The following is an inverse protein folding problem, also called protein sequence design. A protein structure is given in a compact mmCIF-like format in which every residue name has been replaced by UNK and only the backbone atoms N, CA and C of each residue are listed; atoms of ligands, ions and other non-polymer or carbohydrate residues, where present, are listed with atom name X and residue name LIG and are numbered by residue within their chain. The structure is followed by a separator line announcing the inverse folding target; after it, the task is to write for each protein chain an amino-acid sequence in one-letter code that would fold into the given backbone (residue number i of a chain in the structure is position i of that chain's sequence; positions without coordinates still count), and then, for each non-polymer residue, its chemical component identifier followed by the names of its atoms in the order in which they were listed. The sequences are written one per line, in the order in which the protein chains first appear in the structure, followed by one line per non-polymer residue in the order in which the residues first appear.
data_IF_688833280390
#
_entry.id   IF_688833280390
#
_cell.length_a   1.000
_cell.length_b   1.000
_cell.length_c   1.000
_cell.angle_alpha   90.00
_cell.angle_beta   90.00
_cell.angle_gamma   90.00
#
_symmetry.space_group_name_H-M   'P 1'
#
loop_
_entity.id
_entity.type
_entity.pdbx_description
1 polymer ?
#
# COMPACT_ATOMS: atom_id res chain seq x y z
N UNK A 1 60.06 27.97 21.60
CA UNK A 1 58.45 28.59 21.41
C UNK A 1 58.20 27.20 20.60
N UNK A 2 57.56 26.17 20.93
CA UNK A 2 56.74 24.97 19.99
C UNK A 2 55.32 25.22 19.67
N UNK A 3 55.23 25.28 18.40
CA UNK A 3 54.20 24.98 17.56
C UNK A 3 54.31 23.95 16.33
N UNK A 4 54.03 22.56 17.40
CA UNK A 4 53.59 21.13 16.96
C UNK A 4 51.85 21.45 16.67
N UNK A 5 51.60 22.53 15.61
CA UNK A 5 50.07 22.85 14.96
C UNK A 5 49.82 20.89 14.97
N UNK A 6 48.66 20.43 15.66
CA UNK A 6 48.11 19.45 15.71
C UNK A 6 47.63 19.30 14.41
N UNK A 7 47.87 18.53 13.05
CA UNK A 7 47.15 17.54 12.00
C UNK A 7 47.12 16.36 12.37
N UNK A 8 46.15 15.94 13.51
CA UNK A 8 46.06 14.60 13.72
C UNK A 8 44.27 14.46 13.99
N UNK A 9 43.90 13.71 13.17
CA UNK A 9 42.39 13.19 13.11
C UNK A 9 41.19 13.66 12.62
N UNK A 10 40.43 13.90 11.64
CA UNK A 10 40.00 14.33 11.01
C UNK A 10 39.36 13.57 9.57
N UNK A 11 40.13 12.52 9.68
CA UNK A 11 40.10 11.34 8.76
C UNK A 11 39.06 10.25 9.62
N UNK A 12 39.05 10.10 10.55
CA UNK A 12 38.34 9.16 11.27
C UNK A 12 36.60 9.46 11.50
N UNK A 13 36.42 10.78 11.76
CA UNK A 13 34.77 11.27 11.56
C UNK A 13 34.79 11.49 10.01
N UNK A 14 35.58 10.95 9.32
CA UNK A 14 35.14 11.60 7.78
C UNK A 14 34.72 10.14 7.54
N UNK A 15 35.33 9.18 7.99
CA UNK A 15 35.56 7.58 7.75
C UNK A 15 33.82 7.23 8.34
N UNK A 16 33.72 7.78 9.41
CA UNK A 16 32.48 7.20 10.15
C UNK A 16 31.39 7.97 9.66
N UNK A 17 31.12 9.10 8.96
CA UNK A 17 29.88 9.88 8.41
C UNK A 17 29.72 9.06 7.02
N UNK A 18 31.23 8.67 6.61
CA UNK A 18 31.12 8.55 5.12
C UNK A 18 30.67 6.74 5.06
N UNK A 19 30.59 5.83 6.15
CA UNK A 19 30.38 4.67 6.40
C UNK A 19 28.57 4.61 7.04
N UNK A 20 28.42 5.74 7.60
CA UNK A 20 26.79 5.90 7.88
C UNK A 20 25.80 6.18 6.65
N UNK A 21 26.66 7.30 5.86
CA UNK A 21 26.50 7.49 4.81
C UNK A 21 25.72 6.39 3.99
N UNK A 22 26.80 5.29 3.67
CA UNK A 22 26.97 4.13 3.27
C UNK A 22 26.25 3.15 3.35
N UNK A 23 25.84 2.70 4.74
CA UNK A 23 25.13 2.24 5.92
C UNK A 23 23.63 2.57 5.00
N UNK A 24 23.08 3.94 5.61
CA UNK A 24 21.52 4.56 5.00
C UNK A 24 21.20 4.22 3.63
N UNK A 25 22.80 4.36 2.70
CA UNK A 25 22.47 4.30 1.01
C UNK A 25 22.13 2.73 0.72
N UNK A 26 22.37 1.78 1.66
CA UNK A 26 22.19 0.20 1.19
C UNK A 26 20.82 -0.04 2.29
N UNK A 27 20.92 0.40 3.01
CA UNK A 27 19.18 -0.22 4.17
C UNK A 27 17.90 0.41 3.06
N UNK A 28 17.61 1.42 2.49
CA UNK A 28 16.14 1.72 1.98
C UNK A 28 16.49 0.84 0.80
N UNK A 29 16.81 0.78 0.22
CA UNK A 29 16.62 -0.68 -1.26
C UNK A 29 16.89 -1.50 -0.43
N UNK A 30 17.75 -2.08 0.56
CA UNK A 30 17.38 -3.72 1.12
C UNK A 30 16.26 -4.14 1.65
N UNK A 31 15.40 -3.08 2.15
CA UNK A 31 13.94 -3.14 3.46
C UNK A 31 12.54 -3.01 2.08
N UNK A 32 13.21 -2.51 0.87
CA UNK A 32 12.37 -2.59 -0.47
C UNK A 32 12.24 -3.40 -0.80
N UNK A 33 13.32 -4.04 -1.21
CA UNK A 33 13.28 -5.79 -1.90
C UNK A 33 12.75 -6.64 -0.56
N UNK A 34 12.97 -6.65 0.23
CA UNK A 34 12.31 -7.59 1.46
C UNK A 34 11.03 -7.70 1.35
N UNK A 35 10.48 -6.40 1.59
CA UNK A 35 9.01 -5.85 0.99
C UNK A 35 8.48 -6.33 -0.45
N UNK A 36 9.10 -6.66 -1.36
CA UNK A 36 8.59 -6.65 -2.49
C UNK A 36 8.68 -8.38 -2.85
N UNK A 37 9.26 -8.89 -2.45
CA UNK A 37 9.99 -10.81 -2.03
C UNK A 37 8.73 -11.11 -0.98
N UNK A 38 8.61 -10.17 -0.25
CA UNK A 38 7.58 -10.82 0.69
C UNK A 38 5.84 -10.81 -0.51
N UNK A 39 5.31 -9.63 -1.00
CA UNK A 39 4.46 -9.12 -1.78
C UNK A 39 4.12 -10.83 -2.68
N UNK A 40 5.27 -10.94 -3.37
CA UNK A 40 5.36 -12.10 -4.48
C UNK A 40 5.13 -13.37 -3.70
N UNK A 41 5.39 -13.47 -2.88
CA UNK A 41 5.31 -14.78 -1.60
C UNK A 41 3.71 -15.00 -1.74
N UNK A 42 3.14 -13.88 -1.01
CA UNK A 42 2.09 -13.59 -0.79
C UNK A 42 1.01 -13.61 -1.68
N UNK A 43 0.94 -12.89 -2.64
CA UNK A 43 -0.33 -12.81 -3.81
C UNK A 43 -0.39 -14.12 -4.54
N UNK A 44 0.46 -15.70 -4.78
CA UNK A 44 0.03 -16.54 -5.22
C UNK A 44 -1.29 -17.28 -4.49
N UNK A 45 -0.94 -16.61 -2.89
CA UNK A 45 -1.98 -17.49 -2.42
C UNK A 45 -3.46 -16.92 -2.25
N UNK A 46 -2.99 -15.34 -2.46
CA UNK A 46 -4.39 -14.38 -2.42
C UNK A 46 -5.07 -14.83 -3.43
N UNK A 47 -4.29 -15.07 -4.71
CA UNK A 47 -4.98 -14.99 -6.22
C UNK A 47 -5.79 -16.43 -6.15
N UNK A 48 -4.63 -17.42 -5.56
CA UNK A 48 -5.70 -19.47 -5.83
C UNK A 48 -6.56 -19.42 -4.71
N UNK A 49 -7.03 -18.21 -3.17
CA UNK A 49 -7.88 -18.04 -2.13
C UNK A 49 -9.23 -17.79 -3.05
N UNK A 50 -8.93 -16.63 -4.01
CA UNK A 50 -9.54 -15.63 -4.61
C UNK A 50 -10.86 -16.34 -5.62
N UNK A 51 -9.49 -17.12 -6.71
CA UNK A 51 -9.96 -18.33 -7.72
C UNK A 51 -11.49 -19.23 -6.80
N UNK A 52 -10.75 -19.92 -5.82
CA UNK A 52 -11.28 -20.89 -5.74
C UNK A 52 -12.72 -20.52 -5.16
N UNK A 53 -12.92 -19.64 -4.47
CA UNK A 53 -14.28 -19.06 -4.05
C UNK A 53 -14.79 -17.99 -4.76
N UNK A 54 -14.20 -17.66 -5.99
CA UNK A 54 -15.06 -17.14 -7.22
C UNK A 54 -16.33 -17.22 -7.36
N UNK A 55 -16.89 -18.58 -7.79
CA UNK A 55 -18.08 -19.14 -8.25
C UNK A 55 -19.28 -19.57 -7.07
N UNK A 56 -19.00 -18.84 -5.87
CA UNK A 56 -19.37 -18.98 -4.63
C UNK A 56 -19.36 -17.68 -4.03
N UNK A 57 -19.05 -16.47 -4.40
CA UNK A 57 -18.90 -15.16 -4.20
C UNK A 57 -19.29 -14.57 -5.33
N UNK A 58 -19.28 -14.99 -6.39
CA UNK A 58 -20.21 -14.05 -7.60
C UNK A 58 -21.87 -13.94 -7.13
N UNK A 59 -22.45 -14.95 -6.27
CA UNK A 59 -23.63 -14.58 -5.83
C UNK A 59 -24.15 -13.52 -4.99
N UNK A 60 -23.20 -12.85 -4.10
CA UNK A 60 -22.80 -11.97 -3.02
C UNK A 60 -22.99 -10.67 -3.92
N UNK A 61 -23.68 -9.60 -3.41
CA UNK A 61 -23.65 -8.29 -3.82
C UNK A 61 -22.70 -7.66 -3.49
N UNK A 62 -21.78 -8.23 -2.42
CA UNK A 62 -20.67 -7.85 -1.97
C UNK A 62 -19.18 -7.85 -3.32
N UNK A 63 -19.18 -9.54 -4.34
CA UNK A 63 -18.57 -10.15 -5.12
C UNK A 63 -17.72 -8.82 -5.76
N UNK A 64 -18.28 -7.29 -5.85
CA UNK A 64 -17.70 -6.58 -6.84
C UNK A 64 -16.75 -5.61 -5.99
N UNK A 65 -16.07 -6.43 -4.93
CA UNK A 65 -15.24 -5.77 -3.95
C UNK A 65 -14.13 -6.52 -4.00
N UNK A 66 -13.87 -7.55 -3.63
CA UNK A 66 -12.59 -8.35 -3.96
C UNK A 66 -12.55 -8.61 -5.14
N UNK A 67 -13.71 -8.66 -6.19
CA UNK A 67 -12.82 -8.71 -7.62
C UNK A 67 -12.45 -7.40 -7.81
N UNK A 68 -12.79 -6.28 -7.62
CA UNK A 68 -12.11 -4.79 -7.73
C UNK A 68 -10.48 -4.78 -6.93
N UNK A 69 -10.04 -5.48 -6.08
CA UNK A 69 -9.54 -5.71 -5.27
C UNK A 69 -8.17 -6.74 -6.12
N UNK A 70 -8.75 -8.05 -6.38
CA UNK A 70 -8.15 -8.91 -7.21
C UNK A 70 -7.65 -8.44 -8.24
N UNK A 71 -8.37 -7.60 -9.46
CA UNK A 71 -7.85 -6.87 -10.44
C UNK A 71 -6.85 -5.62 -10.15
N UNK A 72 -7.00 -5.05 -9.34
CA UNK A 72 -6.04 -4.20 -8.44
C UNK A 72 -4.69 -4.64 -7.82
N UNK A 73 -4.79 -5.82 -7.21
CA UNK A 73 -3.55 -6.26 -6.70
C UNK A 73 -2.33 -7.07 -7.61
N UNK A 74 -3.19 -7.65 -9.13
CA UNK A 74 -2.68 -8.19 -10.07
C UNK A 74 -2.10 -7.12 -10.63
N UNK A 75 -2.81 -5.79 -11.20
CA UNK A 75 -2.49 -4.76 -11.43
C UNK A 75 -0.88 -3.81 -10.98
N UNK A 76 -1.18 -3.71 -9.62
CA UNK A 76 -0.20 -3.52 -8.91
C UNK A 76 1.21 -4.44 -9.10
N UNK A 77 1.32 -6.06 -8.68
CA UNK A 77 2.11 -6.98 -9.01
C UNK A 77 2.91 -6.66 -10.25
N UNK A 78 2.17 -6.41 -11.09
CA UNK A 78 3.06 -6.17 -12.70
C UNK A 78 3.61 -4.81 -12.73
N UNK A 79 3.23 -3.89 -12.31
CA UNK A 79 3.53 -2.48 -12.15
C UNK A 79 4.95 -2.66 -11.42
N UNK A 80 4.87 -3.35 -10.12
CA UNK A 80 6.46 -3.24 -9.50
C UNK A 80 7.67 -4.57 -10.02
N UNK A 81 6.64 -5.15 -10.73
CA UNK A 81 7.71 -6.02 -11.38
C UNK A 81 8.59 -5.11 -12.21
N UNK A 82 7.71 -4.16 -13.06
CA UNK A 82 8.20 -3.57 -14.39
C UNK A 82 9.28 -2.59 -13.80
N UNK A 83 8.47 -2.01 -12.83
CA UNK A 83 9.42 -1.06 -11.90
C UNK A 83 10.55 -1.38 -11.33
N UNK A 84 11.11 -2.70 -10.68
CA UNK A 84 12.24 -3.33 -10.28
C UNK A 84 12.95 -3.81 -11.68
N UNK A 85 12.87 -4.05 -12.83
CA UNK A 85 13.12 -4.46 -14.27
C UNK A 85 14.18 -3.13 -14.58
N UNK A 86 13.37 -2.14 -14.55
CA UNK A 86 14.06 -0.94 -14.71
C UNK A 86 14.77 -0.09 -13.96
N UNK A 87 14.61 -0.27 -12.97
CA UNK A 87 15.75 0.02 -12.08
C UNK A 87 17.17 -0.91 -12.10
N UNK A 88 16.76 -1.99 -12.55
CA UNK A 88 17.78 -3.26 -12.44
C UNK A 88 18.46 -2.93 -13.85
N UNK A 89 17.65 -2.19 -15.41
CA UNK A 89 18.58 -1.85 -16.34
C UNK A 89 19.13 -0.56 -16.30
N UNK A 90 19.24 0.63 -15.06
CA UNK A 90 19.77 1.42 -14.83
C UNK A 90 20.99 1.63 -14.32
N UNK A 91 21.47 0.35 -13.16
CA UNK A 91 22.20 -0.27 -12.22
C UNK A 91 23.28 -0.95 -13.42
N UNK A 92 22.66 -1.45 -14.46
CA UNK A 92 23.57 -2.41 -15.46
C UNK A 92 23.68 -1.35 -16.31
N UNK A 93 24.44 -0.25 -16.48
CA UNK A 93 24.49 0.93 -17.50
C UNK A 93 25.11 0.17 -18.40
N UNK A 94 25.88 -0.14 -18.50
CA UNK A 94 26.55 -1.19 -20.01
C UNK A 94 25.91 -1.74 -20.90
N UNK A 95 24.55 -1.84 -20.74
CA UNK A 95 23.69 -2.52 -21.59
C UNK A 95 22.78 -1.28 -22.36
N UNK A 96 22.39 -0.17 -21.93
CA UNK A 96 21.93 0.81 -22.35
C UNK A 96 22.40 2.27 -23.27
N UNK A 97 22.41 2.55 -23.47
CA UNK A 97 22.90 4.09 -24.55
C UNK A 97 22.30 5.11 -23.85
N UNK A 98 23.18 6.35 -23.72
CA UNK A 98 22.79 7.53 -23.18
C UNK A 98 21.17 8.15 -23.50
N UNK A 99 20.71 7.83 -24.47
CA UNK A 99 19.81 7.83 -25.21
C UNK A 99 18.44 7.64 -24.49
N UNK A 100 18.61 6.05 -24.40
CA UNK A 100 17.63 5.50 -23.33
C UNK A 100 17.46 6.39 -22.09
N UNK A 101 17.94 6.66 -21.32
CA UNK A 101 18.02 6.75 -20.10
C UNK A 101 17.32 7.94 -19.44
N UNK A 102 16.47 9.07 -20.42
CA UNK A 102 15.52 9.70 -20.22
C UNK A 102 14.38 9.56 -20.32
N UNK A 103 14.64 8.47 -20.90
CA UNK A 103 13.13 7.59 -21.34
C UNK A 103 12.71 6.86 -19.86
N UNK A 104 13.63 6.14 -19.67
CA UNK A 104 13.43 5.37 -18.18
C UNK A 104 13.57 5.89 -17.44
N UNK A 105 13.92 7.36 -16.81
CA UNK A 105 13.68 8.35 -15.81
C UNK A 105 12.47 8.75 -15.57
N UNK A 106 11.78 8.88 -16.82
CA UNK A 106 10.18 9.70 -17.05
C UNK A 106 9.66 8.47 -17.02
N UNK A 107 9.77 7.00 -17.23
CA UNK A 107 8.43 5.94 -16.70
C UNK A 107 8.83 5.39 -15.30
N UNK A 108 10.07 5.50 -14.69
CA UNK A 108 9.92 5.70 -13.41
C UNK A 108 9.21 6.36 -12.69
N UNK A 109 9.61 7.71 -12.68
CA UNK A 109 8.58 8.99 -12.61
C UNK A 109 7.11 8.67 -12.35
N UNK A 110 6.63 7.97 -13.78
CA UNK A 110 5.23 8.23 -14.17
C UNK A 110 4.91 7.30 -13.20
N UNK A 111 5.28 5.58 -13.39
CA UNK A 111 5.14 4.22 -12.61
C UNK A 111 5.23 4.15 -10.88
N UNK A 112 6.30 5.01 -10.81
CA UNK A 112 6.43 5.67 -8.86
C UNK A 112 4.83 6.39 -8.48
N UNK A 113 4.50 7.29 -9.54
CA UNK A 113 3.47 8.10 -8.90
C UNK A 113 2.14 7.34 -9.42
N UNK A 114 1.95 6.58 -10.70
CA UNK A 114 1.19 5.86 -10.50
C UNK A 114 0.62 4.72 -9.52
N UNK A 115 1.91 4.20 -8.62
CA UNK A 115 1.78 3.57 -7.91
C UNK A 115 0.97 3.74 -6.77
N UNK A 116 1.86 5.06 -6.45
CA UNK A 116 0.97 6.04 -4.96
C UNK A 116 -0.53 5.87 -5.38
N UNK A 117 -1.12 6.55 -6.26
CA UNK A 117 -2.26 6.93 -6.74
C UNK A 117 -3.19 5.77 -6.42
N UNK A 118 -2.80 4.49 -7.43
CA UNK A 118 -3.40 3.37 -6.97
C UNK A 118 -3.80 3.02 -5.47
N UNK A 119 -2.51 3.05 -4.69
CA UNK A 119 -2.36 1.64 -3.29
C UNK A 119 -3.54 3.42 -2.56
N UNK A 120 -3.07 4.32 -2.58
CA UNK A 120 -4.10 5.72 -1.90
C UNK A 120 -5.39 5.45 -1.83
N UNK A 121 -5.86 4.64 -3.91
CA UNK A 121 -7.66 4.86 -4.04
C UNK A 121 -8.04 4.04 -3.09
N UNK A 122 -7.11 2.31 -3.51
CA UNK A 122 -7.15 0.84 -2.44
C UNK A 122 -7.40 1.16 -1.01
N UNK A 123 -6.59 2.51 -0.47
CA UNK A 123 -6.87 2.31 1.05
C UNK A 123 -8.33 3.30 1.35
N UNK A 124 -8.32 4.05 0.82
CA UNK A 124 -9.90 4.94 0.46
C UNK A 124 -11.03 3.70 0.16
N UNK A 125 -10.97 2.51 -0.54
CA UNK A 125 -12.06 1.69 -0.90
C UNK A 125 -12.20 1.06 0.23
N UNK A 126 -11.29 0.41 1.37
CA UNK A 126 -11.50 -0.10 2.15
C UNK A 126 -11.69 0.55 3.50
N UNK A 127 -11.15 2.09 3.14
CA UNK A 127 -11.98 2.95 4.71
C UNK A 127 -13.69 2.81 4.32
N UNK A 128 -14.07 2.82 3.21
CA UNK A 128 -15.22 3.00 2.89
C UNK A 128 -16.01 1.83 3.07
N UNK A 129 -15.86 0.31 3.10
CA UNK A 129 -16.05 -0.81 3.12
C UNK A 129 -16.04 -0.96 5.00
N UNK A 130 -15.24 -0.66 5.34
CA UNK A 130 -14.99 -0.84 6.77
C UNK A 130 -16.55 0.24 7.39
N UNK A 131 -16.37 1.69 7.48
CA UNK A 131 -17.68 2.46 7.81
C UNK A 131 -18.38 1.81 6.79
N UNK A 132 -18.92 0.98 5.66
CA UNK A 132 -20.36 0.86 5.63
C UNK A 132 -20.84 -0.30 6.74
N UNK A 133 -19.95 -1.19 6.33
CA UNK A 133 -20.02 -2.69 7.55
C UNK A 133 -20.41 -2.45 9.05
N UNK A 134 -19.46 -1.07 9.20
CA UNK A 134 -19.87 -0.63 10.56
C UNK A 134 -20.88 -0.67 10.71
N UNK A 135 -21.79 0.88 9.61
CA UNK A 135 -22.64 1.77 9.74
C UNK A 135 -23.95 0.49 9.58
N UNK A 136 -23.65 -0.44 8.78
CA UNK A 136 -24.73 -1.72 8.66
C UNK A 136 -25.08 -2.65 10.11
N UNK A 137 -23.69 -2.70 10.23
CA UNK A 137 -23.77 -3.90 11.72
C UNK A 137 -24.54 -2.91 12.69
N UNK A 138 -24.23 -1.41 12.86
CA UNK A 138 -24.77 -1.11 14.52
C UNK A 138 -26.23 0.05 14.36
N UNK A 139 -25.94 -0.09 12.93
CA UNK A 139 -27.42 0.51 12.47
C UNK A 139 -27.84 -0.23 11.39
N UNK A 140 -28.83 -1.35 11.11
CA UNK A 140 -29.14 -1.86 10.53
C UNK A 140 -30.23 -1.44 9.39
N UNK A 141 -31.23 0.00 10.14
CA UNK A 141 -31.94 0.32 8.95
C UNK A 141 -31.50 1.41 7.91
N UNK A 142 -30.25 1.48 8.19
CA UNK A 142 -29.49 1.98 6.72
C UNK A 142 -28.65 1.23 6.17
N UNK A 143 -28.95 -0.04 6.27
CA UNK A 143 -28.46 -1.13 4.79
C UNK A 143 -28.82 -0.70 3.47
N UNK A 144 -30.55 -0.04 3.10
CA UNK A 144 -30.92 0.25 2.25
C UNK A 144 -29.91 1.42 1.42
N UNK A 145 -29.38 2.36 1.74
CA UNK A 145 -29.07 3.83 1.90
C UNK A 145 -27.94 3.56 1.35
N UNK A 146 -27.49 2.74 2.31
CA UNK A 146 -25.28 2.51 2.45
C UNK A 146 -25.13 1.39 1.38
N UNK A 147 -25.94 0.64 0.55
CA UNK A 147 -25.44 -0.43 -0.29
C UNK A 147 -24.45 0.35 -1.33
N UNK A 148 -23.24 -0.50 -1.51
CA UNK A 148 -22.61 0.34 -2.06
C UNK A 148 -22.57 -0.54 -4.02
N UNK A 149 -22.95 0.33 -4.68
CA UNK A 149 -23.68 -0.70 -5.91
C UNK A 149 -22.28 -0.55 -6.60
N UNK A 150 -22.36 -1.15 -7.76
CA UNK A 150 -21.15 -1.22 -8.80
C UNK A 150 -20.40 0.04 -9.68
N UNK A 151 -21.67 1.10 -9.62
CA UNK A 151 -21.42 2.14 -10.67
C UNK A 151 -20.95 3.06 -9.28
N UNK A 152 -21.54 3.12 -7.83
CA UNK A 152 -21.27 4.22 -7.18
C UNK A 152 -19.37 3.95 -6.97
N UNK A 153 -18.99 2.56 -6.56
CA UNK A 153 -17.54 1.88 -6.31
C UNK A 153 -16.47 2.47 -8.06
N UNK A 154 -17.18 2.44 -9.06
CA UNK A 154 -16.77 2.77 -9.97
C UNK A 154 -16.43 4.35 -9.96
N UNK A 155 -17.36 4.89 -9.78
CA UNK A 155 -17.39 6.74 -9.20
C UNK A 155 -16.49 7.16 -8.32
N UNK A 156 -16.31 6.40 -7.55
CA UNK A 156 -16.07 6.74 -6.08
C UNK A 156 -14.69 6.94 -6.72
N UNK A 157 -13.85 5.39 -7.28
CA UNK A 157 -12.42 5.48 -7.72
C UNK A 157 -12.21 6.61 -8.32
N UNK A 158 -12.87 6.69 -9.40
CA UNK A 158 -12.26 7.50 -10.41
C UNK A 158 -12.32 9.42 -9.52
N UNK A 159 -12.89 9.84 -8.89
CA UNK A 159 -13.02 10.94 -7.98
C UNK A 159 -12.19 10.83 -7.09
N UNK A 160 -11.74 9.40 -6.18
CA UNK A 160 -10.48 10.02 -5.54
C UNK A 160 -9.17 9.56 -6.17
N UNK A 161 -9.01 8.93 -7.41
CA UNK A 161 -7.91 9.19 -8.14
C UNK A 161 -7.89 10.49 -8.46
N UNK A 162 -8.80 11.62 -8.85
CA UNK A 162 -8.48 12.98 -9.46
C UNK A 162 -8.24 13.78 -8.26
N UNK A 163 -8.95 13.88 -7.01
CA UNK A 163 -8.80 14.52 -6.16
C UNK A 163 -6.74 13.75 -5.55
N UNK A 164 -6.84 12.73 -5.15
CA UNK A 164 -5.42 12.26 -5.24
C UNK A 164 -4.67 12.88 -6.04
N UNK A 165 -4.57 12.75 -7.63
CA UNK A 165 -3.53 13.42 -8.33
C UNK A 165 -3.44 15.02 -8.14
N UNK A 166 -4.47 15.78 -7.59
CA UNK A 166 -4.63 17.40 -7.54
C UNK A 166 -3.92 17.78 -6.65
N UNK A 167 -3.90 16.44 -5.17
CA UNK A 167 -3.53 16.47 -3.95
C UNK A 167 -2.13 16.47 -3.60
N UNK A 168 -1.43 15.75 -4.55
CA UNK A 168 0.17 15.14 -4.77
C UNK A 168 0.97 15.90 -5.36
N UNK A 169 0.11 17.07 -5.45
CA UNK A 169 1.46 18.40 -6.03
C UNK A 169 3.10 18.40 -5.70
N UNK A 170 4.22 18.48 -6.64
CA UNK A 170 4.86 18.76 -5.65
C UNK A 170 5.69 19.34 -4.95
N UNK A 171 5.14 20.08 -4.85
CA UNK A 171 5.34 21.69 -4.57
C UNK A 171 4.32 21.74 -3.08
N UNK A 172 3.80 21.36 -2.58
CA UNK A 172 2.81 21.57 -1.39
C UNK A 172 2.63 20.49 -0.29
N UNK A 173 4.01 20.65 0.20
CA UNK A 173 3.77 19.52 1.55
C UNK A 173 3.43 18.45 1.68
N UNK A 174 4.39 17.25 1.27
CA UNK A 174 4.09 15.93 0.46
C UNK A 174 3.71 15.02 2.19
N UNK A 175 4.73 15.73 3.19
CA UNK A 175 4.85 15.41 4.42
C UNK A 175 3.76 14.93 4.77
N UNK A 176 3.29 16.43 5.29
CA UNK A 176 1.35 16.51 6.14
C UNK A 176 0.56 15.90 5.34
N UNK A 177 0.02 15.52 4.21
CA UNK A 177 -1.01 14.86 3.61
C UNK A 177 -0.48 13.38 4.04
N UNK A 178 0.73 12.89 3.68
CA UNK A 178 0.98 11.52 4.33
C UNK A 178 0.81 11.01 5.37
N UNK A 179 1.11 11.89 6.52
CA UNK A 179 0.73 11.76 7.97
C UNK A 179 -0.57 11.77 8.24
N UNK A 180 -1.06 12.80 7.93
CA UNK A 180 -2.77 12.63 7.96
C UNK A 180 -3.54 11.62 6.78
N UNK A 181 -3.43 11.17 6.16
CA UNK A 181 -3.61 9.40 5.42
C UNK A 181 -3.21 8.71 6.03
N UNK A 182 -2.04 8.23 7.03
CA UNK A 182 -2.04 7.67 7.47
C UNK A 182 -2.72 7.39 8.68
N UNK A 183 -2.67 8.38 9.63
CA UNK A 183 -3.86 8.65 10.71
C UNK A 183 -5.07 8.26 10.22
N UNK A 184 -6.04 8.55 9.29
CA UNK A 184 -7.16 8.21 8.98
C UNK A 184 -7.08 6.92 8.34
N UNK A 185 -5.93 6.19 8.24
CA UNK A 185 -6.23 4.49 7.99
C UNK A 185 -6.45 3.80 9.20
N UNK A 186 -5.54 4.45 10.14
CA UNK A 186 -5.25 3.54 11.35
C UNK A 186 -6.95 3.74 12.03
N UNK A 187 -7.84 4.62 11.93
CA UNK A 187 -8.57 4.78 12.54
C UNK A 187 -9.89 4.53 11.59
N UNK A 188 -9.84 4.35 10.39
CA UNK A 188 -10.61 3.11 9.72
C UNK A 188 -10.18 1.73 9.55
N UNK A 189 -9.23 1.37 10.34
CA UNK A 189 -8.69 -0.10 10.82
C UNK A 189 -9.40 -0.54 11.60
N UNK A 190 -9.28 0.72 13.05
CA UNK A 190 -9.72 0.43 14.30
C UNK A 190 -11.29 0.55 14.30
N UNK A 191 -11.93 0.77 13.28
CA UNK A 191 -13.56 0.43 12.95
C UNK A 191 -14.00 -1.08 12.91
N UNK A 192 -13.08 -1.26 11.86
CA UNK A 192 -13.40 -2.91 11.71
C UNK A 192 -12.61 -3.67 13.04
N UNK A 193 -11.84 -3.46 14.19
CA UNK A 193 -12.08 -4.23 15.73
C UNK A 193 -13.69 -5.25 15.75
N UNK A 194 -14.14 -3.54 16.18
CA UNK A 194 -15.89 -4.10 16.98
C UNK A 194 -16.50 -5.13 15.99
N UNK A 195 -16.31 -4.93 14.68
CA UNK A 195 -16.85 -6.03 13.81
C UNK A 195 -16.51 -7.18 14.09
N UNK A 196 -15.56 -7.43 13.82
CA UNK A 196 -14.62 -8.82 14.27
C UNK A 196 -15.10 -9.20 15.45
N UNK A 197 -15.03 -8.66 16.56
CA UNK A 197 -15.58 -8.67 18.04
C UNK A 197 -17.17 -9.54 17.82
N UNK A 198 -17.94 -8.55 17.40
CA UNK A 198 -19.06 -9.10 17.34
C UNK A 198 -19.74 -10.54 16.49
N UNK A 199 -18.76 -10.47 15.06
CA UNK A 199 -19.43 -11.76 14.47
C UNK A 199 -18.80 -12.92 15.15
N UNK A 200 -17.47 -12.74 15.79
CA UNK A 200 -17.00 -14.09 16.58
C UNK A 200 -18.23 -14.27 17.73
N UNK A 201 -18.90 -13.22 18.14
CA UNK A 201 -20.30 -13.68 18.92
C UNK A 201 -20.89 -14.32 18.81
N UNK A 202 -21.53 -14.04 17.33
CA UNK A 202 -22.84 -15.05 16.62
C UNK A 202 -22.37 -16.50 15.55
N UNK A 203 -20.78 -16.28 15.72
CA UNK A 203 -19.99 -17.58 14.81
C UNK A 203 -20.82 -19.03 14.74
N UNK A 204 -21.58 -19.11 16.04
CA UNK A 204 -22.70 -20.58 15.89
C UNK A 204 -23.60 -20.33 15.08
N UNK A 205 -24.02 -19.18 14.35
CA UNK A 205 -25.22 -19.35 13.25
C UNK A 205 -24.82 -19.57 11.88
N UNK A 206 -25.12 -20.62 11.16
CA UNK A 206 -25.17 -21.06 10.06
C UNK A 206 -24.63 -20.02 8.89
N UNK A 207 -25.35 -18.73 8.93
CA UNK A 207 -25.37 -17.53 8.72
C UNK A 207 -23.64 -16.71 8.69
N UNK A 208 -23.42 -17.11 9.65
CA UNK A 208 -22.01 -16.39 10.22
C UNK A 208 -21.14 -17.02 9.40
N UNK A 209 -21.37 -18.59 9.77
CA UNK A 209 -20.21 -19.32 8.30
C UNK A 209 -20.13 -19.12 7.05
N UNK A 210 -21.39 -18.74 6.54
CA UNK A 210 -21.39 -18.49 5.23
C UNK A 210 -21.07 -16.51 4.97
N UNK A 211 -20.58 -16.09 5.83
CA UNK A 211 -19.89 -14.87 5.32
C UNK A 211 -18.02 -14.77 5.17
N UNK A 212 -18.15 -15.81 4.12
CA UNK A 212 -16.49 -15.78 3.88
C UNK A 212 -15.96 -14.08 3.27
N UNK A 213 -16.52 -13.51 2.32
CA UNK A 213 -16.21 -12.69 2.03
C UNK A 213 -15.66 -10.76 3.10
N UNK A 214 -16.34 -11.07 4.10
CA UNK A 214 -15.92 -10.24 4.97
C UNK A 214 -14.35 -10.59 5.90
N UNK A 215 -13.83 -12.16 5.96
CA UNK A 215 -12.54 -12.57 6.55
C UNK A 215 -11.33 -12.17 5.02
N UNK A 216 -11.69 -12.23 3.78
CA UNK A 216 -10.89 -11.51 3.05
C UNK A 216 -10.27 -10.07 3.11
N UNK A 217 -11.55 -9.41 3.68
CA UNK A 217 -11.81 -7.91 3.55
C UNK A 217 -10.66 -8.20 4.60
N UNK A 218 -10.63 -8.60 5.92
CA UNK A 218 -10.20 -8.26 7.46
C UNK A 218 -8.59 -8.29 6.90
N UNK A 219 -8.45 -9.80 6.29
CA UNK A 219 -6.64 -9.90 6.01
C UNK A 219 -6.42 -8.87 5.11
N UNK A 220 -7.08 -8.13 4.33
CA UNK A 220 -6.41 -7.10 3.50
C UNK A 220 -6.20 -5.91 3.86
N UNK A 221 -6.98 -5.85 5.18
CA UNK A 221 -7.15 -4.32 6.11
C UNK A 221 -5.66 -4.74 6.95
N UNK A 222 -5.86 -5.59 7.71
CA UNK A 222 -4.53 -6.65 8.52
C UNK A 222 -3.31 -6.59 7.57
N UNK A 223 -3.32 -7.28 6.62
CA UNK A 223 -1.73 -7.14 5.24
C UNK A 223 -1.75 -5.17 5.21
N UNK A 224 -2.42 -4.50 5.39
CA UNK A 224 -2.50 -3.19 4.69
C UNK A 224 -2.06 -2.09 6.27
N UNK A 225 -1.84 -2.62 7.07
CA UNK A 225 -1.86 -2.54 8.30
C UNK A 225 -0.36 -2.61 8.85
N UNK A 226 0.08 -3.68 8.65
CA UNK A 226 1.32 -4.58 8.91
C UNK A 226 2.10 -3.50 7.90
N UNK A 227 1.67 -3.51 6.50
CA UNK A 227 2.71 -2.61 5.80
C UNK A 227 3.07 -1.74 6.15
N UNK A 228 2.18 -0.81 6.34
CA UNK A 228 2.45 0.79 6.85
C UNK A 228 3.59 0.55 8.19
N UNK A 229 3.36 -0.27 9.06
CA UNK A 229 4.09 -0.25 10.16
C UNK A 229 5.70 -0.32 9.71
N UNK A 230 5.99 -1.11 8.61
CA UNK A 230 6.78 -1.12 7.97
C UNK A 230 7.80 -0.22 7.38
N UNK A 231 6.85 0.95 7.10
CA UNK A 231 7.58 2.26 6.11
C UNK A 231 7.64 3.50 7.48
N UNK A 232 7.65 3.23 8.62
CA UNK A 232 7.75 4.02 9.99
C UNK A 232 9.28 4.33 9.86
N UNK A 233 9.82 3.37 9.93
CA UNK A 233 11.40 3.21 10.18
C UNK A 233 11.99 3.79 8.85
N UNK A 234 11.77 3.72 7.69
CA UNK A 234 12.33 4.70 6.66
C UNK A 234 12.03 5.75 6.70
N UNK A 235 10.61 6.51 7.66
CA UNK A 235 10.49 8.02 7.62
C UNK A 235 11.21 8.51 8.87
N UNK A 236 11.84 7.56 9.61
CA UNK A 236 12.82 8.13 11.24
C UNK A 236 14.11 8.06 10.70
N UNK A 237 14.73 7.37 9.54
CA UNK A 237 15.62 7.36 9.75
C UNK A 237 16.22 8.12 7.86
N UNK A 238 15.62 9.06 7.16
CA UNK A 238 15.79 9.75 6.36
C UNK A 238 15.56 11.20 6.72
#
# INVERSE_FOLDING_TARGET
MNNSLQLSFNCSSKFSDANINQAGQTFAPTILHSYVALLTVITPFYIYVFRKNENRDKQTPLFQIPNHFYKTTKFILIAIYTFELAFALTVYKSILTDFCMPIIYLYFSFAFYFLIVLTQVNQLLLCMLATQKFVVFFIPSLETHFTLTPKSIKWFVRVAAGIICAWNDPIINSINVYIFSNIFIIICSLLYVPIMLSIRQYSYLSSAQLNQPQRYILWQIVAVVVVKFTYIPLFIFY
#
